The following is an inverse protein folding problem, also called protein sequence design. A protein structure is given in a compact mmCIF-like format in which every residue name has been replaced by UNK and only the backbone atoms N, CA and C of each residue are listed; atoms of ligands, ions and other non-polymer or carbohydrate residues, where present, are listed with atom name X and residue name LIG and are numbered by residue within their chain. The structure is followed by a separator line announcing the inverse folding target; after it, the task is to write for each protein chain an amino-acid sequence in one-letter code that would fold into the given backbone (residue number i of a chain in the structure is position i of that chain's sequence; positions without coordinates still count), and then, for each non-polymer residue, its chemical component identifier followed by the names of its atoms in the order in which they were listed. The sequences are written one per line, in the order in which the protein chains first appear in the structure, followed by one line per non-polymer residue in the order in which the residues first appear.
data_IF_522510724421
#
_entry.id   IF_522510724421
#
_cell.length_a   1.000
_cell.length_b   1.000
_cell.length_c   1.000
_cell.angle_alpha   90.00
_cell.angle_beta   90.00
_cell.angle_gamma   90.00
#
_symmetry.space_group_name_H-M   'P 1'
#
loop_
_entity.id
_entity.type
_entity.pdbx_description
1 polymer ?
#
# COMPACT_ATOMS: atom_id res chain seq x y z
N UNK A 1 29.15 -10.05 31.13
CA UNK A 1 27.98 -10.37 30.39
C UNK A 1 28.11 -11.64 29.83
N UNK A 2 26.97 -12.27 29.99
CA UNK A 2 26.83 -13.52 29.17
C UNK A 2 26.34 -13.53 27.86
N UNK A 3 27.11 -14.08 27.31
CA UNK A 3 27.15 -14.12 25.45
C UNK A 3 25.80 -14.42 25.05
N UNK A 4 24.68 -13.70 24.18
CA UNK A 4 23.84 -14.12 23.61
C UNK A 4 24.19 -14.64 22.52
N UNK A 5 23.40 -15.41 22.13
CA UNK A 5 23.27 -16.21 20.55
C UNK A 5 22.69 -15.10 19.43
N UNK A 6 23.19 -14.85 18.55
CA UNK A 6 22.76 -14.04 17.01
C UNK A 6 21.09 -14.18 17.19
N UNK A 7 20.65 -15.03 17.28
CA UNK A 7 19.47 -15.43 16.84
C UNK A 7 18.37 -14.84 18.60
N UNK A 8 18.71 -15.14 19.39
CA UNK A 8 18.82 -14.22 20.64
C UNK A 8 18.29 -12.44 20.77
N UNK A 9 19.86 -12.05 19.91
CA UNK A 9 19.81 -10.86 19.63
C UNK A 9 18.65 -10.42 18.33
N UNK A 10 18.85 -11.59 17.52
CA UNK A 10 17.68 -10.45 16.54
C UNK A 10 16.64 -10.50 17.08
N UNK A 11 15.57 -11.42 18.25
CA UNK A 11 14.34 -11.51 19.05
C UNK A 11 14.27 -10.64 19.80
N UNK A 12 15.48 -10.25 20.50
CA UNK A 12 15.00 -8.93 21.08
C UNK A 12 14.82 -7.50 20.66
N UNK A 13 15.55 -7.31 19.08
CA UNK A 13 15.62 -6.28 18.18
C UNK A 13 14.27 -6.23 18.03
N UNK A 14 13.33 -7.60 17.27
CA UNK A 14 12.14 -7.82 17.26
C UNK A 14 11.29 -6.93 18.16
N UNK A 15 11.17 -7.84 19.56
CA UNK A 15 10.32 -7.35 20.61
C UNK A 15 10.35 -5.66 20.94
N UNK A 16 11.63 -5.26 20.81
CA UNK A 16 11.63 -3.63 20.95
C UNK A 16 11.11 -3.42 19.46
N UNK A 17 11.11 -3.88 18.70
CA UNK A 17 10.30 -2.74 17.57
C UNK A 17 8.97 -2.96 17.78
N UNK A 18 8.04 -3.99 17.89
CA UNK A 18 7.21 -4.37 18.66
C UNK A 18 6.45 -3.48 20.00
N UNK A 19 7.05 -3.60 20.94
CA UNK A 19 6.85 -3.38 22.19
C UNK A 19 7.03 -1.98 22.85
N UNK A 20 8.04 -1.51 22.31
CA UNK A 20 8.58 0.17 22.31
C UNK A 20 8.09 0.84 21.43
N UNK A 21 8.52 0.63 20.23
CA UNK A 21 8.21 1.51 19.10
C UNK A 21 6.61 1.46 18.16
N UNK A 22 6.47 0.12 18.41
CA UNK A 22 4.73 0.13 17.91
C UNK A 22 4.60 0.11 16.57
N UNK A 23 5.53 -1.19 16.19
CA UNK A 23 6.01 -0.93 14.80
C UNK A 23 4.92 -1.86 14.13
N UNK A 24 4.27 -1.63 12.91
CA UNK A 24 2.70 -2.45 12.01
C UNK A 24 3.77 -4.29 11.91
N UNK A 25 2.65 -4.92 11.90
CA UNK A 25 2.90 -6.14 11.49
C UNK A 25 3.48 -6.28 10.05
N UNK A 26 3.46 -5.67 9.33
CA UNK A 26 3.92 -5.36 7.65
C UNK A 26 5.86 -4.91 8.04
N UNK A 27 6.00 -4.01 9.20
CA UNK A 27 7.01 -3.31 9.01
C UNK A 27 8.29 -4.80 9.99
N UNK A 28 7.14 -5.30 10.94
CA UNK A 28 7.96 -6.18 11.69
C UNK A 28 8.10 -7.23 10.83
N UNK A 29 7.22 -7.91 10.26
CA UNK A 29 7.43 -8.84 9.26
C UNK A 29 8.47 -8.52 7.92
N UNK A 30 8.82 -7.46 7.73
CA UNK A 30 9.84 -7.09 6.79
C UNK A 30 11.35 -7.03 7.50
N UNK A 31 11.37 -5.95 8.91
CA UNK A 31 12.61 -6.46 9.54
C UNK A 31 13.05 -7.84 10.08
N UNK A 32 11.86 -8.89 10.32
CA UNK A 32 12.06 -9.90 10.71
C UNK A 32 12.67 -10.64 9.87
N UNK A 33 12.60 -10.91 8.16
CA UNK A 33 12.88 -11.84 7.15
C UNK A 33 14.03 -11.19 7.02
N UNK A 34 14.46 -9.92 6.83
CA UNK A 34 15.80 -9.28 6.38
C UNK A 34 16.86 -9.38 7.66
N UNK A 35 16.59 -9.50 8.83
CA UNK A 35 17.35 -9.49 9.98
C UNK A 35 17.91 -11.43 10.12
N UNK A 36 16.64 -12.12 10.07
CA UNK A 36 16.73 -13.24 10.45
C UNK A 36 17.62 -14.17 9.26
N UNK A 37 17.47 -13.57 7.79
CA UNK A 37 18.13 -14.00 6.83
C UNK A 37 19.79 -13.84 6.82
N UNK A 38 19.70 -12.79 7.68
CA UNK A 38 21.41 -11.67 7.66
C UNK A 38 21.69 -13.09 8.99
N UNK A 39 21.26 -13.52 9.72
CA UNK A 39 21.72 -14.10 10.72
C UNK A 39 21.71 -15.62 10.53
N UNK A 40 21.06 -16.02 9.94
CA UNK A 40 21.56 -17.00 9.25
C UNK A 40 22.74 -17.29 8.15
N UNK A 41 22.72 -16.97 7.08
CA UNK A 41 24.26 -16.46 6.66
C UNK A 41 25.10 -16.12 7.98
N UNK A 42 25.20 -15.57 8.54
CA UNK A 42 26.08 -15.30 9.64
C UNK A 42 26.50 -16.68 9.87
N UNK A 43 25.52 -17.64 10.67
CA UNK A 43 25.50 -19.13 10.93
C UNK A 43 26.28 -20.23 9.89
N UNK A 44 26.13 -19.80 8.95
CA UNK A 44 26.76 -20.43 7.59
C UNK A 44 28.21 -20.28 7.51
N UNK A 45 28.26 -18.55 7.78
CA UNK A 45 29.75 -17.98 7.51
C UNK A 45 30.73 -18.18 8.76
N UNK A 46 30.22 -18.01 9.92
CA UNK A 46 31.06 -18.10 10.96
C UNK A 46 30.94 -19.03 12.38
N UNK A 47 29.83 -19.85 11.73
CA UNK A 47 29.33 -20.96 12.69
C UNK A 47 28.62 -20.58 13.95
N UNK A 48 27.95 -21.41 14.29
CA UNK A 48 26.34 -21.49 14.97
C UNK A 48 26.89 -20.65 16.33
N UNK A 49 28.34 -20.89 16.61
CA UNK A 49 28.62 -20.15 18.00
C UNK A 49 29.35 -18.60 17.64
N UNK A 50 28.99 -18.23 16.48
CA UNK A 50 29.58 -16.93 15.64
C UNK A 50 29.32 -15.64 17.27
N UNK A 51 30.39 -14.64 17.59
CA UNK A 51 29.63 -13.63 18.48
C UNK A 51 29.39 -12.28 17.45
N UNK A 52 28.45 -11.76 18.22
CA UNK A 52 28.19 -10.07 17.11
C UNK A 52 28.62 -9.10 17.03
N UNK A 53 30.19 -9.61 18.30
CA UNK A 53 31.35 -8.26 18.30
C UNK A 53 32.24 -9.06 17.08
N UNK A 54 32.43 -10.12 16.42
CA UNK A 54 33.06 -10.43 15.31
C UNK A 54 32.64 -10.47 13.75
N UNK A 55 31.31 -9.58 14.04
CA UNK A 55 30.59 -9.07 12.88
C UNK A 55 31.38 -7.73 12.69
N UNK A 56 31.75 -7.77 10.71
CA UNK A 56 32.27 -7.07 10.24
C UNK A 56 31.63 -6.21 9.23
N UNK A 57 31.84 -4.93 8.59
CA UNK A 57 31.41 -4.45 7.00
C UNK A 57 31.11 -5.59 5.55
N UNK A 58 32.61 -6.05 5.82
CA UNK A 58 33.30 -7.31 5.01
C UNK A 58 31.64 -8.35 5.12
N UNK A 59 31.09 -8.69 6.00
CA UNK A 59 30.10 -10.22 6.28
C UNK A 59 28.72 -9.73 5.94
N UNK A 60 28.77 -7.93 5.74
CA UNK A 60 27.47 -7.40 5.29
C UNK A 60 27.90 -7.64 3.95
N UNK A 61 28.69 -6.83 3.76
CA UNK A 61 28.72 -6.96 1.88
C UNK A 61 28.77 -8.31 1.53
N UNK A 62 28.90 -9.16 1.79
CA UNK A 62 28.93 -10.67 1.36
C UNK A 62 27.49 -11.17 1.50
N UNK A 63 26.47 -10.87 2.60
CA UNK A 63 25.70 -11.00 2.58
C UNK A 63 24.54 -10.21 1.21
N UNK A 64 24.91 -9.17 1.18
CA UNK A 64 24.33 -8.08 -0.10
C UNK A 64 24.92 -8.96 -1.67
N UNK A 65 25.95 -9.48 -1.40
CA UNK A 65 26.28 -10.58 -2.58
C UNK A 65 25.34 -11.57 -2.95
N UNK A 66 25.66 -12.02 -1.70
CA UNK A 66 24.81 -13.56 -2.09
C UNK A 66 23.04 -13.06 -2.19
N UNK A 67 22.43 -11.95 -1.63
CA UNK A 67 21.03 -11.84 -2.13
C UNK A 67 21.11 -11.12 -3.74
N UNK A 68 21.92 -10.24 -4.41
CA UNK A 68 22.11 -10.50 -5.58
C UNK A 68 22.41 -11.33 -6.86
N UNK A 69 23.19 -11.86 -6.05
CA UNK A 69 23.21 -13.82 -7.03
C UNK A 69 21.95 -14.67 -6.40
N UNK A 70 21.04 -14.37 -5.90
CA UNK A 70 20.25 -14.75 -5.55
C UNK A 70 18.73 -13.97 -6.67
N UNK A 71 19.36 -13.18 -7.33
CA UNK A 71 18.21 -12.12 -8.26
C UNK A 71 17.51 -10.58 -7.69
N UNK A 72 17.70 -10.80 -6.70
CA UNK A 72 17.08 -9.68 -5.55
C UNK A 72 17.45 -8.20 -6.79
N UNK A 73 16.81 -7.69 -6.58
CA UNK A 73 16.80 -6.29 -6.94
C UNK A 73 17.26 -5.17 -5.99
N UNK A 74 18.31 -4.27 -6.69
CA UNK A 74 18.86 -3.10 -5.81
C UNK A 74 18.27 -2.22 -4.53
N UNK A 75 16.62 -2.44 -4.88
CA UNK A 75 16.13 -1.68 -4.16
C UNK A 75 15.96 -2.78 -3.00
N UNK A 76 15.70 -4.24 -2.83
CA UNK A 76 15.83 -4.85 -2.22
C UNK A 76 16.94 -5.02 -0.99
N UNK A 77 17.82 -5.23 -2.03
CA UNK A 77 19.76 -5.10 -1.20
C UNK A 77 19.29 -3.86 -0.53
N UNK A 78 19.29 -2.49 -0.91
CA UNK A 78 19.11 -1.57 0.22
C UNK A 78 18.06 -1.22 1.23
N UNK A 79 16.88 -2.16 0.95
CA UNK A 79 16.15 -2.61 2.33
C UNK A 79 16.98 -3.38 3.05
N UNK A 80 17.37 -4.84 2.94
CA UNK A 80 17.94 -5.13 3.65
C UNK A 80 19.07 -4.78 4.48
N UNK A 81 20.18 -4.13 3.85
CA UNK A 81 20.81 -2.74 4.50
C UNK A 81 20.39 -1.90 5.65
N UNK A 82 19.11 -1.65 4.91
CA UNK A 82 18.71 -0.15 5.93
C UNK A 82 18.31 -1.58 7.49
N UNK A 83 17.84 -2.33 7.34
CA UNK A 83 17.25 -3.49 8.62
C UNK A 83 18.62 -4.13 9.39
N UNK A 84 19.73 -4.05 8.51
CA UNK A 84 20.47 -4.63 9.26
C UNK A 84 21.30 -3.27 10.13
N UNK A 85 21.38 -1.86 9.60
CA UNK A 85 21.31 -0.82 10.00
C UNK A 85 20.87 -0.38 11.13
N UNK A 86 19.89 -0.60 11.53
CA UNK A 86 18.91 -0.26 12.70
C UNK A 86 19.15 -1.63 13.30
N UNK A 87 19.33 -2.78 13.16
CA UNK A 87 19.96 -3.66 14.12
C UNK A 87 20.61 -3.39 15.14
N UNK A 88 21.79 -3.05 13.89
CA UNK A 88 23.13 -2.81 15.08
C UNK A 88 23.24 -1.25 15.36
N UNK A 89 22.45 -0.48 14.87
CA UNK A 89 22.09 0.72 15.66
C UNK A 89 21.47 0.27 16.86
N UNK A 90 20.05 -0.67 16.94
CA UNK A 90 19.97 -1.00 18.29
C UNK A 90 21.22 -1.58 19.53
N UNK A 91 21.92 -2.72 18.77
CA UNK A 91 22.66 -3.30 19.49
C UNK A 91 24.10 -1.93 19.90
N UNK A 92 24.48 -1.43 19.36
CA UNK A 92 25.61 -0.59 19.91
C UNK A 92 24.90 0.49 21.00
N UNK A 93 23.25 1.08 20.97
CA UNK A 93 22.50 1.34 22.50
C UNK A 93 22.46 0.56 22.82
N UNK A 94 22.44 -0.89 23.20
CA UNK A 94 22.82 -1.68 23.89
C UNK A 94 23.98 -2.19 24.70
N UNK A 95 25.09 -2.02 24.25
CA UNK A 95 26.35 -2.11 24.53
C UNK A 95 26.96 -3.37 23.95
N UNK A 96 25.92 -4.41 22.87
CA UNK A 96 26.60 -5.30 22.48
C UNK A 96 27.32 -5.50 21.56
N UNK A 97 27.59 -3.95 20.58
CA UNK A 97 29.24 -4.10 19.81
C UNK A 97 29.24 -2.04 20.14
N UNK A 98 30.38 -1.79 20.08
CA UNK A 98 31.26 -1.28 20.28
C UNK A 98 30.48 0.18 19.28
N UNK A 99 30.48 -0.31 17.48
CA UNK A 99 30.10 0.74 16.73
C UNK A 99 29.03 -0.35 16.02
N UNK A 100 28.53 0.79 15.16
CA UNK A 100 27.72 0.14 13.73
C UNK A 100 28.38 -0.23 12.59
N UNK A 101 29.14 -1.50 12.33
CA UNK A 101 30.00 -1.73 11.62
C UNK A 101 28.67 -1.50 9.77
N UNK A 102 27.89 -1.40 9.96
CA UNK A 102 26.86 -1.68 8.42
C UNK A 102 26.75 -0.03 8.03
N UNK A 103 27.34 0.93 8.76
CA UNK A 103 27.36 2.41 8.45
C UNK A 103 28.74 2.27 7.53
N UNK A 104 30.03 1.85 7.07
CA UNK A 104 31.14 1.60 6.17
C UNK A 104 30.40 1.02 4.98
N UNK A 105 29.26 0.22 4.75
CA UNK A 105 29.33 -0.12 4.00
C UNK A 105 27.74 0.63 2.99
N UNK A 106 27.99 1.16 1.49
CA UNK A 106 27.87 1.92 0.70
C UNK A 106 25.71 1.65 0.64
N UNK A 107 25.35 2.43 0.50
CA UNK A 107 23.94 1.86 0.35
C UNK A 107 23.62 1.56 -1.33
N UNK A 108 23.07 0.81 -2.35
CA UNK A 108 23.35 0.23 -3.37
C UNK A 108 22.61 1.64 -4.19
N UNK A 109 23.31 2.65 -5.43
CA UNK A 109 22.65 3.35 -6.15
C UNK A 109 21.46 2.80 -6.64
N UNK A 110 20.38 3.34 -6.29
CA UNK A 110 18.98 3.32 -6.82
C UNK A 110 18.60 4.28 -8.02
N UNK A 111 18.25 3.58 -9.41
CA UNK A 111 17.93 4.78 -10.83
C UNK A 111 16.98 5.08 -9.88
N UNK A 112 17.17 6.89 -10.12
CA UNK A 112 15.90 7.51 -10.48
C UNK A 112 15.03 7.14 -11.38
N UNK A 113 14.09 6.20 -10.93
CA UNK A 113 12.99 6.12 -11.81
C UNK A 113 11.89 7.29 -11.06
N UNK A 114 11.80 8.48 -11.79
CA UNK A 114 10.95 9.19 -11.71
C UNK A 114 8.86 8.36 -12.01
N UNK A 115 8.60 7.98 -10.98
CA UNK A 115 7.47 7.55 -11.57
C UNK A 115 6.44 8.10 -12.27
N UNK A 116 6.24 7.86 -13.83
CA UNK A 116 5.10 8.36 -14.77
C UNK A 116 3.99 8.73 -13.82
N UNK A 117 3.36 9.87 -13.86
CA UNK A 117 2.00 10.08 -13.26
C UNK A 117 1.28 10.10 -14.51
N UNK A 118 0.14 9.42 -14.57
CA UNK A 118 -0.76 9.43 -15.38
C UNK A 118 -1.56 10.62 -15.81
N UNK A 119 -1.55 11.23 -17.16
CA UNK A 119 -2.60 12.30 -16.95
C UNK A 119 -3.68 12.16 -16.71
N UNK A 120 -3.91 13.61 -16.66
CA UNK A 120 -5.32 13.55 -15.71
C UNK A 120 -6.63 13.35 -16.65
N UNK A 121 -6.80 13.82 -18.09
CA UNK A 121 -7.63 12.98 -19.10
C UNK A 121 -7.62 11.84 -19.60
N UNK A 122 -6.15 11.22 -19.57
CA UNK A 122 -5.57 9.53 -19.31
C UNK A 122 -6.63 8.97 -18.24
N UNK A 123 -6.70 9.09 -17.11
CA UNK A 123 -7.62 8.16 -15.90
C UNK A 123 -8.88 9.08 -16.35
N UNK A 124 -9.42 9.80 -16.64
CA UNK A 124 -10.88 9.86 -16.62
C UNK A 124 -11.38 9.52 -17.78
N UNK A 125 -10.56 9.16 -18.97
CA UNK A 125 -11.10 8.32 -19.67
C UNK A 125 -10.85 6.93 -19.83
N UNK A 126 -10.19 6.51 -18.53
CA UNK A 126 -10.46 4.97 -18.01
C UNK A 126 -11.06 4.97 -17.24
N UNK A 127 -11.70 5.93 -16.52
CA UNK A 127 -12.69 6.10 -15.14
C UNK A 127 -13.95 6.06 -16.06
N UNK A 128 -14.37 7.15 -16.97
CA UNK A 128 -15.79 6.72 -17.61
C UNK A 128 -15.78 6.12 -18.69
N UNK A 129 -14.79 4.69 -18.71
CA UNK A 129 -14.92 3.79 -19.60
C UNK A 129 -15.73 2.43 -18.93
N UNK A 130 -16.05 2.41 -17.80
CA UNK A 130 -16.29 1.64 -16.92
C UNK A 130 -18.34 1.63 -17.02
N UNK A 131 -18.54 2.68 -17.68
CA UNK A 131 -19.84 3.21 -17.63
C UNK A 131 -20.40 1.78 -18.69
N UNK A 132 -21.65 1.29 -18.53
CA UNK A 132 -22.41 0.09 -18.85
C UNK A 132 -22.76 0.19 -20.49
N UNK A 133 -22.37 1.86 -20.78
CA UNK A 133 -22.97 1.76 -22.66
C UNK A 133 -21.26 1.04 -23.05
N UNK A 134 -20.23 0.73 -22.85
CA UNK A 134 -19.19 0.73 -23.24
C UNK A 134 -18.59 -0.66 -23.32
N UNK A 135 -19.41 -1.54 -22.28
CA UNK A 135 -19.35 -3.38 -22.03
C UNK A 135 -19.35 -4.04 -22.86
N UNK A 136 -20.61 -3.45 -24.09
CA UNK A 136 -20.78 -4.48 -25.15
C UNK A 136 -19.95 -5.02 -26.38
N UNK A 137 -18.60 -4.26 -26.15
CA UNK A 137 -17.57 -4.77 -27.39
C UNK A 137 -16.71 -5.15 -27.37
N UNK A 138 -16.67 -5.54 -25.99
CA UNK A 138 -15.13 -6.21 -25.50
C UNK A 138 -15.58 -7.87 -25.62
N UNK A 139 -16.72 -8.50 -25.56
CA UNK A 139 -16.87 -10.06 -25.35
C UNK A 139 -16.67 -10.90 -26.49
N UNK A 140 -15.27 -10.93 -27.27
CA UNK A 140 -14.74 -12.23 -28.11
C UNK A 140 -13.52 -11.90 -28.25
N UNK A 141 -12.76 -12.64 -27.02
CA UNK A 141 -11.74 -13.04 -27.23
C UNK A 141 -11.22 -14.26 -26.32
N UNK A 142 -11.75 -15.44 -26.53
CA UNK A 142 -11.59 -16.54 -25.86
C UNK A 142 -10.14 -17.32 -26.46
N UNK A 143 -8.57 -16.88 -26.01
CA UNK A 143 -7.36 -17.69 -26.44
C UNK A 143 -7.19 -18.34 -25.76
N UNK A 144 -7.73 -19.80 -25.66
CA UNK A 144 -7.25 -21.12 -24.84
C UNK A 144 -5.83 -20.98 -24.99
N UNK A 145 -5.07 -20.47 -23.44
CA UNK A 145 -4.05 -20.80 -23.52
C UNK A 145 -3.67 -22.04 -23.11
N UNK A 146 -2.87 -23.25 -23.98
CA UNK A 146 -3.03 -24.73 -23.49
C UNK A 146 -1.40 -24.60 -22.96
N UNK A 147 -1.32 -24.58 -21.30
CA UNK A 147 -0.37 -25.03 -20.41
C UNK A 147 -0.79 -25.17 -19.31
N UNK A 148 -1.37 -26.31 -18.92
CA UNK A 148 -2.11 -26.47 -17.81
C UNK A 148 -1.34 -26.07 -16.79
N UNK A 149 -1.15 -25.29 -15.88
CA UNK A 149 -1.16 -24.59 -14.37
C UNK A 149 -2.19 -24.08 -14.42
N UNK A 150 -3.08 -24.17 -13.22
CA UNK A 150 -4.06 -23.35 -12.99
C UNK A 150 -3.58 -22.56 -11.97
N UNK A 151 -3.82 -21.19 -12.86
CA UNK A 151 -3.17 -20.21 -12.30
C UNK A 151 -4.40 -19.49 -11.30
N UNK A 152 -4.09 -19.40 -9.86
CA UNK A 152 -5.15 -19.25 -8.54
C UNK A 152 -5.53 -17.95 -8.62
N UNK A 153 -5.14 -17.08 -9.35
CA UNK A 153 -5.06 -15.42 -9.12
C UNK A 153 -5.90 -15.16 -10.13
N UNK A 154 -6.40 -15.65 -11.60
CA UNK A 154 -7.27 -15.23 -12.46
C UNK A 154 -8.92 -14.85 -12.33
N UNK A 155 -9.47 -15.71 -11.15
CA UNK A 155 -10.53 -15.34 -10.54
C UNK A 155 -11.32 -14.67 -9.68
N UNK A 156 -10.06 -13.38 -9.46
CA UNK A 156 -10.15 -12.00 -8.22
C UNK A 156 -10.39 -10.96 -9.49
N UNK A 157 -9.87 -11.58 -10.66
CA UNK A 157 -10.05 -10.21 -12.43
C UNK A 157 -11.52 -10.67 -12.64
N UNK A 158 -12.19 -11.84 -12.36
CA UNK A 158 -13.15 -11.72 -13.37
C UNK A 158 -14.35 -10.37 -12.70
N UNK A 159 -14.87 -10.21 -14.29
CA UNK A 159 -15.48 -9.10 -14.32
C UNK A 159 -16.93 -8.75 -13.07
N UNK A 160 -16.01 -8.07 -12.42
CA UNK A 160 -16.88 -7.21 -11.35
C UNK A 160 -16.14 -5.30 -11.57
N UNK A 161 -17.21 -4.96 -12.64
CA UNK A 161 -17.07 -3.38 -13.51
C UNK A 161 -17.21 -2.53 -12.34
N UNK A 162 -18.30 -2.71 -11.78
CA UNK A 162 -18.42 -1.61 -10.47
C UNK A 162 -18.09 -1.69 -9.24
N UNK A 163 -17.08 -2.40 -8.89
CA UNK A 163 -16.10 -2.60 -7.98
C UNK A 163 -15.05 -2.01 -7.90
N UNK A 164 -14.38 -2.77 -9.17
CA UNK A 164 -13.27 -2.03 -10.14
C UNK A 164 -13.62 -1.08 -10.74
N UNK A 165 -14.19 0.41 -10.79
CA UNK A 165 -14.76 1.75 -10.55
C UNK A 165 -14.62 2.22 -9.53
N UNK A 166 -14.99 1.19 -8.54
CA UNK A 166 -15.81 1.58 -7.23
C UNK A 166 -13.17 2.02 -6.35
N UNK A 167 -13.16 0.82 -6.81
CA UNK A 167 -11.57 1.16 -6.87
C UNK A 167 -10.57 2.44 -6.98
N UNK A 168 -10.96 2.40 -8.69
CA UNK A 168 -10.43 3.63 -9.04
C UNK A 168 -11.28 4.99 -8.18
N UNK A 169 -12.36 5.43 -8.34
CA UNK A 169 -12.41 6.06 -7.74
C UNK A 169 -12.07 6.76 -6.03
N UNK A 170 -12.07 5.30 -5.56
CA UNK A 170 -11.23 5.62 -3.92
C UNK A 170 -9.89 5.96 -4.01
N UNK A 171 -8.85 5.24 -4.88
CA UNK A 171 -7.58 5.65 -4.80
C UNK A 171 -7.41 7.46 -5.65
N UNK A 172 -7.96 7.05 -6.62
CA UNK A 172 -7.44 8.29 -7.21
C UNK A 172 -8.57 9.11 -6.95
N UNK A 173 -9.96 9.63 -7.12
CA UNK A 173 -10.84 10.59 -6.17
C UNK A 173 -10.99 10.94 -5.19
N UNK A 174 -10.70 10.13 -4.40
CA UNK A 174 -10.42 9.97 -3.02
C UNK A 174 -8.84 10.53 -2.27
N UNK A 175 -8.39 9.55 -3.07
CA UNK A 175 -7.05 9.86 -2.34
C UNK A 175 -6.50 8.92 -1.45
N UNK A 176 -7.10 7.91 -0.92
CA UNK A 176 -6.62 6.80 -0.16
C UNK A 176 -5.71 5.51 -0.55
N UNK A 177 -5.17 5.73 0.71
CA UNK A 177 -3.79 4.37 0.46
C UNK A 177 -4.84 3.10 0.25
N UNK A 178 -3.98 2.24 -0.08
CA UNK A 178 -3.95 0.76 -0.61
C UNK A 178 -4.61 -0.14 0.59
N UNK A 179 -4.17 0.02 1.74
CA UNK A 179 -4.45 -0.57 2.80
C UNK A 179 -5.50 0.33 3.40
N UNK A 180 -5.77 1.38 3.94
CA UNK A 180 -7.04 2.26 4.36
C UNK A 180 -7.93 1.95 2.99
N UNK A 181 -8.16 1.70 1.84
CA UNK A 181 -9.34 1.57 1.23
C UNK A 181 -9.82 -0.23 1.19
N UNK A 182 -8.64 -1.34 1.61
CA UNK A 182 -9.08 -2.70 1.54
C UNK A 182 -9.64 -2.66 3.11
N UNK A 183 -9.33 -1.95 4.52
CA UNK A 183 -9.98 -1.68 5.08
C UNK A 183 -11.26 -0.88 6.08
N UNK A 184 -11.93 -0.63 4.58
CA UNK A 184 -13.17 0.36 4.24
C UNK A 184 -14.26 -0.90 4.77
N UNK A 185 -15.12 -0.28 5.88
CA UNK A 185 -16.54 -1.60 6.19
C UNK A 185 -17.41 -0.37 5.24
N UNK A 186 -18.82 -0.87 4.95
CA UNK A 186 -19.86 -0.23 4.34
C UNK A 186 -20.32 1.13 5.17
N UNK A 187 -20.67 0.99 6.70
CA UNK A 187 -20.34 2.17 7.77
C UNK A 187 -18.99 3.11 7.36
N UNK A 188 -17.92 3.11 6.75
CA UNK A 188 -16.66 4.02 6.78
C UNK A 188 -17.68 5.07 6.04
N UNK A 189 -18.83 4.83 4.91
CA UNK A 189 -19.33 6.06 4.08
C UNK A 189 -20.33 6.89 5.24
N UNK A 190 -19.65 7.90 5.72
CA UNK A 190 -20.70 8.90 5.77
C UNK A 190 -21.49 10.01 5.40
N UNK A 191 -22.37 9.34 4.62
CA UNK A 191 -23.51 10.04 3.48
C UNK A 191 -23.70 11.48 4.20
N UNK A 192 -23.90 11.28 5.31
CA UNK A 192 -24.46 12.90 5.73
C UNK A 192 -23.59 14.18 5.50
N UNK A 193 -21.88 13.84 5.62
CA UNK A 193 -20.95 14.88 5.43
C UNK A 193 -20.24 14.29 4.11
N UNK A 194 -20.92 14.30 3.04
CA UNK A 194 -20.13 13.79 2.12
C UNK A 194 -18.54 13.13 2.23
N UNK A 195 -18.19 12.88 2.74
CA UNK A 195 -17.30 11.52 2.98
C UNK A 195 -17.11 10.68 3.51
N UNK A 196 -15.68 9.92 3.79
CA UNK A 196 -15.10 8.59 4.10
C UNK A 196 -14.39 8.75 5.09
N UNK A 197 -14.48 8.10 6.56
CA UNK A 197 -14.11 7.57 7.32
C UNK A 197 -12.67 7.12 7.37
N UNK A 198 -11.70 7.20 7.41
CA UNK A 198 -10.63 6.15 7.40
C UNK A 198 -9.80 6.05 8.19
N UNK A 199 -8.77 4.86 8.31
CA UNK A 199 -8.25 4.79 9.96
C UNK A 199 -6.78 4.62 9.61
N UNK A 200 -6.10 5.72 9.79
CA UNK A 200 -4.19 5.82 9.69
C UNK A 200 -3.59 4.83 10.37
N UNK A 201 -2.29 4.90 10.35
CA UNK A 201 -1.48 4.60 11.30
C UNK A 201 -1.64 4.79 12.79
N UNK A 202 -1.62 3.81 13.44
CA UNK A 202 -2.52 4.53 14.94
C UNK A 202 -3.73 4.34 15.35
N UNK A 203 -4.50 4.24 14.71
CA UNK A 203 -6.35 4.00 14.53
C UNK A 203 -6.26 5.23 14.97
N UNK A 204 -5.77 6.20 14.07
CA UNK A 204 -6.49 7.87 13.77
C UNK A 204 -7.10 7.68 12.93
N UNK A 205 -8.02 8.27 13.12
CA UNK A 205 -9.21 8.73 12.24
C UNK A 205 -9.21 10.07 11.75
N UNK A 206 -9.30 9.90 9.93
CA UNK A 206 -9.42 10.75 9.33
C UNK A 206 -10.43 11.16 8.27
N UNK A 207 -11.31 11.86 8.28
CA UNK A 207 -12.38 12.46 7.52
C UNK A 207 -11.88 12.53 5.72
N UNK A 208 -11.99 11.59 4.56
CA UNK A 208 -11.60 11.88 3.14
C UNK A 208 -12.86 12.27 2.25
N UNK A 209 -12.79 13.40 1.48
CA UNK A 209 -14.25 13.90 0.84
C UNK A 209 -14.36 12.91 0.14
N UNK A 210 -15.54 12.62 -0.27
CA UNK A 210 -16.15 11.61 -1.18
C UNK A 210 -16.70 12.75 -2.02
N UNK A 211 -16.32 12.96 -3.27
CA UNK A 211 -16.42 13.20 -4.85
C UNK A 211 -18.43 12.71 -5.23
N UNK A 212 -18.98 13.32 -6.41
CA UNK A 212 -19.82 12.87 -6.67
C UNK A 212 -20.00 11.77 -7.68
N UNK A 213 -18.83 11.25 -8.19
CA UNK A 213 -18.23 10.78 -9.36
C UNK A 213 -18.19 9.17 -8.40
N UNK A 214 -16.98 9.06 -6.95
CA UNK A 214 -16.93 8.49 -5.87
C UNK A 214 -18.33 8.20 -5.08
N UNK A 215 -19.26 9.28 -5.09
CA UNK A 215 -20.39 8.63 -4.50
C UNK A 215 -21.57 7.90 -5.30
N UNK A 216 -21.16 8.28 -6.44
CA UNK A 216 -22.13 7.79 -7.84
C UNK A 216 -21.92 6.12 -8.00
N UNK A 217 -20.69 5.84 -7.76
CA UNK A 217 -19.64 4.50 -7.71
C UNK A 217 -20.44 3.56 -6.68
N UNK A 218 -19.76 4.41 -5.52
CA UNK A 218 -20.78 3.32 -4.23
C UNK A 218 -22.04 3.18 -4.36
N UNK A 219 -22.92 3.97 -4.62
CA UNK A 219 -24.51 3.75 -5.04
C UNK A 219 -24.74 2.35 -6.17
N UNK A 220 -23.71 2.82 -6.86
CA UNK A 220 -23.77 1.67 -7.80
C UNK A 220 -23.55 0.13 -7.47
N UNK A 221 -22.27 0.14 -6.90
CA UNK A 221 -22.01 -1.35 -6.36
C UNK A 221 -22.54 -1.64 -5.15
N UNK A 222 -23.24 -1.13 -4.30
CA UNK A 222 -24.08 -1.55 -3.03
C UNK A 222 -25.07 -2.24 -3.34
N UNK A 223 -25.50 -2.41 -4.23
CA UNK A 223 -27.14 -3.40 -4.77
C UNK A 223 -26.33 -4.78 -4.99
N UNK A 224 -25.31 -4.87 -6.07
CA UNK A 224 -25.15 -5.75 -6.32
C UNK A 224 -23.85 -5.99 -5.21
N UNK A 225 -23.23 -5.64 -4.51
CA UNK A 225 -22.54 -6.14 -3.61
C UNK A 225 -23.52 -7.26 -2.67
N UNK A 226 -24.95 -6.57 -2.31
CA UNK A 226 -25.82 -7.16 -0.90
C UNK A 226 -26.08 -8.48 -1.90
N UNK A 227 -26.57 -8.59 -3.24
CA UNK A 227 -27.61 -9.32 -4.21
C UNK A 227 -26.45 -10.55 -4.02
N UNK A 228 -24.87 -10.43 -4.61
CA UNK A 228 -23.87 -11.19 -4.11
C UNK A 228 -23.73 -12.17 -2.97
N UNK A 229 -23.49 -11.34 -1.69
CA UNK A 229 -23.68 -11.69 -0.29
C UNK A 229 -25.01 -12.34 -0.15
N UNK A 230 -25.86 -12.02 -0.14
CA UNK A 230 -27.30 -12.69 -0.46
C UNK A 230 -27.33 -14.19 -1.15
N UNK A 231 -27.14 -14.50 -2.04
CA UNK A 231 -26.65 -15.43 -3.04
C UNK A 231 -25.54 -16.72 -2.17
N UNK A 232 -24.59 -16.10 -1.37
CA UNK A 232 -23.68 -16.55 -0.93
C UNK A 232 -23.77 -17.11 0.60
N UNK A 233 -25.03 -16.73 0.64
CA UNK A 233 -26.09 -17.18 2.34
C UNK A 233 -24.78 -15.86 3.41
N UNK A 234 -24.14 -14.51 2.69
CA UNK A 234 -23.52 -14.20 3.82
C UNK A 234 -24.48 -12.89 4.28
N UNK A 235 -25.88 -12.66 4.66
CA UNK A 235 -26.69 -11.58 5.00
C UNK A 235 -26.45 -11.10 5.68
N UNK A 236 -25.35 -11.39 6.66
CA UNK A 236 -25.06 -10.70 7.99
C UNK A 236 -23.83 -9.60 7.88
N UNK A 237 -23.20 -10.19 6.65
CA UNK A 237 -22.12 -9.07 6.18
C UNK A 237 -22.95 -7.61 5.51
N UNK A 238 -24.24 -7.48 5.05
CA UNK A 238 -24.55 -6.29 3.66
C UNK A 238 -24.58 -5.05 4.38
N UNK A 239 -24.64 -4.59 5.79
CA UNK A 239 -24.86 -3.88 6.81
C UNK A 239 -23.11 -3.38 6.95
N UNK A 240 -22.46 -4.21 7.75
CA UNK A 240 -21.37 -4.17 8.90
C UNK A 240 -20.20 -4.81 8.12
N UNK A 241 -20.27 -5.43 6.96
CA UNK A 241 -18.86 -6.22 6.59
C UNK A 241 -18.26 -5.28 5.56
N UNK A 242 -16.74 -5.59 5.03
CA UNK A 242 -15.99 -5.15 4.25
C UNK A 242 -16.67 -4.33 3.07
N UNK A 243 -16.43 -3.25 2.94
CA UNK A 243 -17.07 -2.39 1.51
C UNK A 243 -16.73 -3.25 0.14
N UNK A 244 -15.47 -3.11 0.32
CA UNK A 244 -14.02 -4.14 -1.45
C UNK A 244 -14.64 -5.54 -0.78
N UNK A 245 -15.12 -5.70 -1.80
CA UNK A 245 -15.23 -7.76 -1.51
C UNK A 245 -14.26 -8.29 -2.49
N UNK A 246 -14.13 -9.52 -2.09
CA UNK A 246 -13.45 -10.61 -3.04
C UNK A 246 -14.60 -10.99 -3.89
N UNK A 247 -14.09 -11.55 -5.44
CA UNK A 247 -15.41 -12.31 -5.83
C UNK A 247 -15.37 -13.79 -5.48
N UNK A 248 -14.45 -14.76 -4.56
CA UNK A 248 -14.84 -15.49 -4.23
C UNK A 248 -15.55 -15.96 -2.90
N UNK A 249 -16.15 -14.66 -2.68
CA UNK A 249 -16.90 -14.47 -1.24
C UNK A 249 -16.50 -15.29 -0.05
N UNK A 250 -14.91 -15.75 -0.18
CA UNK A 250 -14.66 -16.56 1.15
C UNK A 250 -13.98 -15.75 2.10
N UNK A 251 -13.62 -16.60 3.64
CA UNK A 251 -13.39 -15.90 5.17
C UNK A 251 -14.47 -14.57 4.91
N UNK A 252 -13.52 -13.53 5.34
CA UNK A 252 -14.29 -12.33 5.77
C UNK A 252 -14.95 -11.37 3.97
N UNK A 253 -14.77 -12.00 3.61
CA UNK A 253 -15.29 -11.63 1.66
C UNK A 253 -14.17 -10.29 1.83
N UNK A 254 -13.44 -9.74 2.44
CA UNK A 254 -12.50 -8.52 1.78
C UNK A 254 -11.69 -8.68 1.36
N UNK A 255 -11.83 -8.10 0.23
CA UNK A 255 -10.43 -7.73 -0.87
C UNK A 255 -8.97 -7.46 -0.02
N UNK A 256 -7.50 -7.95 -0.49
CA UNK A 256 -6.67 -7.94 0.30
C UNK A 256 -6.20 -6.72 -0.84
N UNK A 257 -4.57 -6.09 0.20
CA UNK A 257 -4.32 -5.00 -0.68
C UNK A 257 -3.16 -5.82 -2.18
N UNK A 258 -2.68 -6.97 -2.30
CA UNK A 258 -2.23 -7.36 -3.65
C UNK A 258 -3.51 -7.88 -4.30
N UNK A 259 -4.89 -8.23 -4.06
CA UNK A 259 -5.70 -8.30 -5.04
C UNK A 259 -6.25 -6.84 -5.90
N UNK A 260 -6.04 -5.55 -5.07
CA UNK A 260 -6.35 -4.75 -5.42
C UNK A 260 -5.53 -4.13 -6.79
N UNK A 261 -3.99 -4.69 -6.41
CA UNK A 261 -2.56 -4.44 -7.34
C UNK A 261 -3.30 -4.74 -8.09
N UNK A 262 -3.31 -5.85 -8.36
CA UNK A 262 -3.49 -6.54 -8.98
C UNK A 262 -4.72 -6.22 -10.28
N UNK A 263 -6.01 -6.13 -9.34
CA UNK A 263 -6.96 -5.32 -10.41
C UNK A 263 -6.48 -4.10 -10.95
N UNK A 264 -5.85 -3.28 -10.05
CA UNK A 264 -5.49 -1.74 -11.01
C UNK A 264 -4.79 -2.19 -12.18
N UNK A 265 -3.65 -3.03 -12.09
CA UNK A 265 -2.59 -3.10 -12.97
C UNK A 265 -3.03 -3.98 -14.24
N UNK A 266 -4.09 -5.03 -14.24
CA UNK A 266 -5.05 -5.63 -15.60
C UNK A 266 -5.73 -4.77 -15.93
N UNK A 267 -6.35 -3.46 -14.99
CA UNK A 267 -7.41 -2.52 -16.22
C UNK A 267 -6.86 -1.54 -16.96
N UNK A 268 -5.38 -0.81 -15.79
CA UNK A 268 -4.69 -0.11 -16.93
C UNK A 268 -3.70 -0.69 -18.09
N UNK A 269 -3.42 -1.61 -18.06
CA UNK A 269 -2.93 -2.51 -19.12
C UNK A 269 -4.15 -2.81 -20.66
N UNK A 270 -5.02 -2.91 -19.81
CA UNK A 270 -6.23 -3.55 -20.78
C UNK A 270 -6.99 -2.35 -20.79
N UNK A 271 -6.43 -1.16 -20.97
CA UNK A 271 -7.12 0.52 -21.28
C UNK A 271 -6.01 1.22 -21.51
N UNK A 272 -4.92 0.49 -21.89
CA UNK A 272 -3.58 1.38 -22.46
C UNK A 272 -2.58 2.55 -21.40
N UNK A 273 -3.22 2.23 -20.50
CA UNK A 273 -2.25 2.70 -19.05
C UNK A 273 -0.50 2.01 -18.82
N UNK A 274 0.43 3.27 -18.85
CA UNK A 274 1.30 2.50 -18.47
C UNK A 274 1.68 1.52 -17.38
N UNK A 275 2.28 0.33 -17.88
CA UNK A 275 2.39 -1.13 -17.27
C UNK A 275 2.89 -0.69 -15.65
N UNK A 276 3.24 0.16 -15.16
CA UNK A 276 4.12 0.97 -13.77
C UNK A 276 2.69 1.48 -13.26
N UNK A 277 1.44 1.68 -13.70
CA UNK A 277 0.75 2.11 -12.78
C UNK A 277 0.34 1.00 -11.75
N UNK A 278 0.21 1.23 -10.62
CA UNK A 278 -0.55 1.02 -9.37
C UNK A 278 -1.19 1.73 -8.26
N UNK A 279 -1.32 1.40 -7.30
CA UNK A 279 -2.18 1.98 -6.33
C UNK A 279 -2.29 3.06 -5.80
N UNK A 280 -0.39 3.00 -5.52
CA UNK A 280 0.16 4.07 -4.96
C UNK A 280 0.23 5.35 -6.33
N UNK A 281 0.47 5.01 -7.47
CA UNK A 281 0.29 5.95 -9.01
C UNK A 281 -0.56 6.57 -8.73
N UNK A 282 -1.74 6.19 -8.67
CA UNK A 282 -2.90 6.57 -8.46
C UNK A 282 -3.44 7.51 -7.71
N UNK A 283 -2.93 7.24 -6.45
CA UNK A 283 -3.18 8.45 -5.04
C UNK A 283 -1.83 9.34 -5.51
N UNK A 284 -0.81 9.26 -5.85
CA UNK A 284 0.25 10.20 -5.84
C UNK A 284 -0.48 11.05 -7.59
N UNK A 285 -1.31 10.62 -8.13
CA UNK A 285 -1.94 11.61 -9.47
C UNK A 285 -2.87 12.33 -8.73
N UNK A 286 -3.81 11.89 -7.67
CA UNK A 286 -4.56 12.54 -7.00
C UNK A 286 -4.04 13.73 -6.25
N UNK A 287 -3.03 13.62 -5.85
CA UNK A 287 -2.30 14.99 -5.07
C UNK A 287 -1.31 15.60 -6.27
N UNK A 288 -0.64 15.35 -7.14
CA UNK A 288 -0.22 15.90 -8.07
C UNK A 288 -1.22 16.65 -8.89
N UNK A 289 -2.43 16.18 -9.42
CA UNK A 289 -3.73 16.54 -9.63
C UNK A 289 -4.24 18.32 -9.20
N UNK A 290 -4.25 17.70 -7.78
CA UNK A 290 -4.72 18.81 -7.08
C UNK A 290 -3.87 19.90 -7.05
N UNK A 291 -2.68 19.87 -6.73
CA UNK A 291 -1.38 20.89 -6.95
C UNK A 291 -1.71 21.14 -8.10
N UNK A 292 -1.54 20.86 -9.47
CA UNK A 292 -1.57 21.58 -10.81
C UNK A 292 -2.69 22.01 -11.18
N UNK A 293 -4.13 21.91 -10.07
CA UNK A 293 -5.66 22.99 -10.11
C UNK A 293 -5.20 23.69 -9.41
N UNK A 294 -4.14 24.38 -8.61
CA UNK A 294 -3.87 25.22 -7.85
C UNK A 294 -4.30 25.34 -6.27
N UNK A 295 -4.78 23.87 -5.58
CA UNK A 295 -4.84 23.48 -4.61
C UNK A 295 -3.85 24.13 -3.50
N UNK A 296 -4.11 24.36 -2.62
CA UNK A 296 -3.27 24.43 -1.17
C UNK A 296 -2.67 23.14 -0.52
N UNK A 297 -0.76 22.92 -0.59
CA UNK A 297 -0.34 22.25 -0.55
C UNK A 297 -0.49 21.60 0.95
N UNK A 298 -0.85 22.10 2.17
CA UNK A 298 -1.52 22.09 3.47
C UNK A 298 -2.86 21.08 2.96
N UNK A 299 -4.01 21.30 2.25
CA UNK A 299 -4.79 21.01 2.29
C UNK A 299 -4.80 19.71 1.64
N UNK A 300 -3.74 19.32 0.98
CA UNK A 300 -3.80 18.23 0.16
C UNK A 300 -2.79 17.21 1.17
N UNK A 301 -1.93 18.13 1.56
CA UNK A 301 -1.54 17.30 3.22
C UNK A 301 -2.59 16.50 4.31
N UNK A 302 -3.53 17.34 4.31
CA UNK A 302 -4.30 16.89 5.37
C UNK A 302 -5.30 15.61 4.68
N UNK A 303 -5.79 16.15 3.09
CA UNK A 303 -6.34 14.43 2.62
C UNK A 303 -5.58 13.95 2.43
N UNK A 304 -4.47 13.55 2.29
CA UNK A 304 -3.39 12.64 1.75
C UNK A 304 -2.91 11.75 3.77
N UNK A 305 -3.25 12.46 4.30
CA UNK A 305 -2.78 12.04 6.34
C UNK A 305 -1.38 11.88 5.89
N UNK A 306 -0.45 13.27 5.91
CA UNK A 306 0.97 12.76 5.81
C UNK A 306 1.05 13.11 7.35
N UNK A 307 1.66 12.11 7.77
CA UNK A 307 1.86 12.70 9.76
C UNK A 307 3.28 13.66 9.95
N UNK A 308 4.30 14.17 9.12
CA UNK A 308 5.25 14.53 8.86
C UNK A 308 5.26 16.20 8.37
N UNK A 309 4.35 16.90 9.18
CA UNK A 309 4.72 18.60 8.92
C UNK A 309 6.46 18.32 10.00
N UNK A 310 7.35 18.83 9.30
CA UNK A 310 8.54 19.35 10.01
C UNK A 310 8.44 20.28 11.25
N UNK A 311 8.92 19.95 12.24
CA UNK A 311 8.26 20.23 13.64
C UNK A 311 8.25 22.16 14.12
N UNK A 312 8.20 22.78 12.73
CA UNK A 312 8.32 24.16 12.61
C UNK A 312 7.74 25.44 12.52
N UNK A 313 6.37 24.64 12.49
CA UNK A 313 5.02 25.91 12.31
C UNK A 313 3.68 25.20 12.81
N UNK A 314 3.64 25.52 13.76
CA UNK A 314 2.47 25.61 14.60
C UNK A 314 1.34 26.32 14.30
N UNK A 315 0.57 25.77 13.11
CA UNK A 315 -0.85 26.70 12.51
C UNK A 315 -1.79 25.43 12.54
N UNK A 316 -2.83 26.44 12.69
CA UNK A 316 -4.32 25.69 12.18
C UNK A 316 -4.52 25.00 12.18
N UNK A 317 -4.94 23.43 12.35
CA UNK A 317 -5.77 22.50 11.79
C UNK A 317 -6.62 23.10 10.75
N UNK A 318 -6.93 22.68 9.45
CA UNK A 318 -7.50 22.67 8.14
C UNK A 318 -8.94 22.31 8.61
N UNK A 319 -10.74 22.64 8.93
CA UNK A 319 -11.97 22.55 9.12
C UNK A 319 -11.45 21.64 7.99
N UNK A 320 -12.64 20.53 8.15
CA UNK A 320 -12.89 19.57 7.49
C UNK A 320 -14.26 20.03 5.85
N UNK A 321 -14.70 21.39 6.68
CA UNK A 321 -15.64 22.18 5.50
C UNK A 321 -14.80 22.93 4.44
N UNK A 322 -13.65 23.74 5.17
CA UNK A 322 -11.91 24.09 4.47
C UNK A 322 -11.75 22.80 3.23
N UNK A 323 -11.18 21.59 3.61
CA UNK A 323 -11.06 20.47 3.00
C UNK A 323 -11.82 20.07 2.03
N UNK A 324 -13.12 20.43 2.50
CA UNK A 324 -13.77 19.87 1.43
C UNK A 324 -14.25 20.77 -0.01
N UNK A 325 -13.90 22.11 0.59
CA UNK A 325 -14.12 23.29 0.11
C UNK A 325 -12.77 23.14 -1.40
N UNK A 326 -11.78 23.02 -0.92
CA UNK A 326 -10.57 23.11 -2.24
C UNK A 326 -10.63 22.02 -2.45
N UNK A 327 -11.09 20.41 -2.23
CA UNK A 327 -11.42 19.57 -2.80
C UNK A 327 -12.80 19.45 -4.04
N UNK A 328 -13.98 20.28 -3.71
CA UNK A 328 -14.62 20.51 -4.74
C UNK A 328 -14.44 21.80 -5.71
N UNK A 329 -13.30 22.44 -5.69
CA UNK A 329 -12.81 23.84 -6.38
C UNK A 329 -12.06 23.17 -7.38
N UNK A 330 -10.96 22.38 -6.87
CA UNK A 330 -9.80 22.10 -7.54
C UNK A 330 -9.78 20.19 -7.86
N UNK A 331 -10.25 19.51 -7.58
CA UNK A 331 -10.44 17.73 -7.92
C UNK A 331 -11.19 17.75 -8.97
N UNK A 332 -10.89 17.17 -10.30
CA UNK A 332 -11.58 16.93 -11.59
C UNK A 332 -12.98 15.76 -11.42
N UNK A 333 -12.64 15.36 -10.26
CA UNK A 333 -13.71 13.94 -9.98
C UNK A 333 -14.96 14.41 -8.84
N UNK A 334 -14.57 16.06 -8.07
CA UNK A 334 -15.67 16.58 -7.44
C UNK A 334 -16.80 16.99 -7.62
N UNK A 335 -17.17 16.64 -8.94
CA UNK A 335 -18.49 17.27 -8.92
C UNK A 335 -18.50 16.47 -10.17
N UNK A 336 -19.90 16.20 -10.48
CA UNK A 336 -20.43 15.58 -11.77
C UNK A 336 -20.52 16.36 -13.07
N UNK A 337 -19.46 16.05 -14.21
CA UNK A 337 -20.06 17.20 -15.43
C UNK A 337 -21.23 16.40 -16.35
#
# INVERSE_FOLDING_TARGET
MRQKSLNVLAEGFLAMLRDERGASEHTLRAYSREVRGFVEFLGEKLGEAAKIRSVEHTHIRAYLGVLYDKGLTKASAARALAAIRSWFKWLAKAGWVEQNPALLVSTPKLPKHLPRVPGMEELNRVMNSFSPETSASHSSNKKRSMNGVPDSGDDEVAAWPERDRLIFELLYGCGIRNSELVGLDVKSIAWGDDAIRVFGKGKKERLVPLGDEAAAAVRAYLPLRKERLEKAGKAELVHDGALLMNARMRGTCRLTTRSVGRIVKKIALSRGLAADVHPHTLRHAFGTHLLEEGADLRAIQEMLGHERLSTTQRYTQLTVGQVQRVYDETHPRAKRT
#
